data_IF_710855036711
#
_entry.id   IF_710855036711
#
_cell.length_a   1.000
_cell.length_b   1.000
_cell.length_c   1.000
_cell.angle_alpha   90.00
_cell.angle_beta   90.00
_cell.angle_gamma   90.00
#
_symmetry.space_group_name_H-M   'P 1'
#
loop_
_entity.id
_entity.type
_entity.pdbx_description
1 polymer ?
#
# COMPACT_ATOMS: atom_id res chain seq x y z
N UNK A 1 -3.18 -4.24 -6.22
CA UNK A 1 -3.49 -2.91 -6.11
C UNK A 1 -1.88 -2.38 -6.34
N UNK A 2 -1.79 -1.13 -6.56
CA UNK A 2 -0.64 -0.23 -7.08
C UNK A 2 -1.08 1.16 -6.72
N UNK A 3 -0.73 1.54 -5.25
CA UNK A 3 -1.43 3.04 -4.84
C UNK A 3 0.12 3.94 -4.27
N UNK A 4 -0.62 5.41 -4.76
CA UNK A 4 0.88 6.73 -4.21
C UNK A 4 -0.12 6.79 -3.19
N UNK A 5 0.62 6.95 -2.32
CA UNK A 5 0.24 7.55 -0.75
C UNK A 5 1.00 8.62 -0.30
N UNK A 6 1.38 9.22 0.82
CA UNK A 6 1.55 10.45 1.27
C UNK A 6 1.86 9.74 3.12
N UNK A 7 3.35 9.88 3.42
CA UNK A 7 3.10 9.65 4.93
C UNK A 7 2.63 10.25 5.49
N UNK A 8 1.21 10.21 6.44
CA UNK A 8 0.65 11.27 7.24
C UNK A 8 -0.37 10.41 7.78
N UNK A 9 -0.90 11.37 9.16
CA UNK A 9 -1.40 10.17 9.99
C UNK A 9 -2.50 8.75 9.87
N UNK A 10 -3.27 9.30 8.98
CA UNK A 10 -3.89 8.02 8.56
C UNK A 10 -3.51 6.61 7.51
N UNK A 11 -2.36 6.40 7.35
CA UNK A 11 -1.89 6.07 6.46
C UNK A 11 -1.43 4.78 7.23
N UNK A 12 -1.12 4.59 8.38
CA UNK A 12 -1.47 3.11 9.09
C UNK A 12 -2.63 2.81 8.82
N UNK A 13 -3.68 3.51 9.46
CA UNK A 13 -5.31 3.06 9.11
C UNK A 13 -5.25 2.56 7.80
N UNK A 14 -4.98 2.70 6.91
CA UNK A 14 -5.02 2.37 5.11
C UNK A 14 -4.04 1.25 4.97
N UNK A 15 -3.12 1.31 5.51
CA UNK A 15 -2.14 -0.26 5.41
C UNK A 15 -3.67 -1.30 6.02
N UNK A 16 -3.64 -0.96 7.59
CA UNK A 16 -4.46 -1.91 8.24
C UNK A 16 -6.14 -2.21 7.24
N UNK A 17 -6.16 -1.84 6.40
CA UNK A 17 -7.14 -1.99 5.66
C UNK A 17 -7.16 -3.00 4.45
N UNK A 18 -5.72 -1.99 3.64
CA UNK A 18 -5.01 -3.11 2.69
C UNK A 18 -5.00 -4.49 3.02
N UNK A 19 -3.69 -4.79 4.30
CA UNK A 19 -3.40 -5.97 4.64
C UNK A 19 -5.11 -6.62 4.80
N UNK A 20 -5.77 -6.36 5.36
CA UNK A 20 -7.07 -7.39 5.42
C UNK A 20 -7.66 -7.89 4.29
N UNK A 21 -7.53 -6.96 3.20
CA UNK A 21 -7.68 -7.33 1.90
C UNK A 21 -7.11 -8.70 0.90
N UNK A 22 -5.78 -8.34 0.91
CA UNK A 22 -4.57 -8.90 0.42
C UNK A 22 -4.01 -9.80 1.38
N UNK A 23 -3.18 -10.99 0.55
CA UNK A 23 -2.08 -11.49 1.35
C UNK A 23 -0.71 -11.45 1.00
N UNK A 24 -0.49 -9.93 0.71
CA UNK A 24 1.02 -9.27 0.73
C UNK A 24 0.97 -7.71 0.28
N UNK A 25 1.33 -7.02 1.54
CA UNK A 25 1.25 -5.80 1.70
C UNK A 25 2.58 -5.24 1.97
N UNK A 26 3.05 -4.59 0.76
CA UNK A 26 4.29 -3.70 0.68
C UNK A 26 4.93 -2.49 0.65
N UNK A 27 5.37 -1.41 1.35
CA UNK A 27 5.60 -0.20 1.27
C UNK A 27 6.67 -0.25 0.58
N UNK A 28 6.32 0.82 -0.67
CA UNK A 28 7.87 0.81 -1.85
C UNK A 28 8.12 2.47 -1.68
N UNK A 29 9.35 3.03 -1.55
CA UNK A 29 9.41 4.17 -1.59
C UNK A 29 10.67 4.40 -3.00
N UNK A 30 10.23 5.02 -3.88
CA UNK A 30 11.11 4.82 -5.11
C UNK A 30 12.34 5.41 -4.89
N UNK A 31 13.10 4.96 -5.95
CA UNK A 31 14.86 5.46 -5.99
C UNK A 31 14.63 6.68 -6.70
N UNK A 32 13.97 7.00 -6.92
CA UNK A 32 13.63 8.10 -7.95
C UNK A 32 13.29 9.05 -6.85
N UNK A 33 12.27 8.98 -6.32
CA UNK A 33 11.83 9.94 -4.86
C UNK A 33 12.57 10.70 -3.95
N UNK A 34 13.04 12.15 -3.81
CA UNK A 34 13.69 12.77 -3.34
C UNK A 34 13.72 11.95 -1.76
N UNK A 35 14.77 11.61 -1.06
CA UNK A 35 14.51 11.43 0.20
C UNK A 35 13.55 12.22 1.63
N UNK A 36 13.59 13.54 1.11
CA UNK A 36 12.68 14.19 1.97
C UNK A 36 10.96 14.37 1.36
N UNK A 37 10.58 13.86 0.35
CA UNK A 37 9.45 13.44 0.14
C UNK A 37 8.40 13.03 1.07
N UNK A 38 7.43 12.99 0.95
CA UNK A 38 6.39 12.19 1.90
C UNK A 38 5.89 11.30 1.51
N UNK A 39 6.34 11.06 -0.30
CA UNK A 39 5.37 9.83 -0.89
C UNK A 39 5.92 8.41 -0.64
N UNK A 40 5.03 7.89 -0.78
CA UNK A 40 5.31 6.38 -0.68
C UNK A 40 4.49 5.54 -1.52
N UNK A 41 5.17 4.54 -1.91
CA UNK A 41 3.63 3.50 -2.67
C UNK A 41 3.24 2.22 -1.82
N UNK A 42 1.74 1.91 -1.91
CA UNK A 42 1.60 0.96 -1.61
C UNK A 42 1.66 -0.30 -2.44
N UNK A 43 2.30 -1.03 -2.71
CA UNK A 43 2.00 -2.98 -3.48
C UNK A 43 1.33 -3.96 -2.82
N UNK A 44 0.13 -4.05 -3.25
CA UNK A 44 -0.65 -5.24 -2.43
C UNK A 44 -0.90 -6.27 -3.91
N UNK A 45 -1.09 -7.45 -3.25
CA UNK A 45 -1.04 -8.67 -4.05
C UNK A 45 -1.82 -9.71 -3.71
N UNK A 46 -2.40 -10.79 -3.79
CA UNK A 46 -3.03 -11.57 -3.79
C UNK A 46 -4.34 -11.29 -3.23
N UNK A 47 -5.32 -10.40 -3.86
CA UNK A 47 -6.61 -10.04 -3.65
C UNK A 47 -7.64 -11.74 -3.00
N UNK A 48 -7.97 -11.33 -1.70
CA UNK A 48 -8.94 -12.17 -1.10
C UNK A 48 -9.82 -12.37 -1.22
N UNK A 49 -10.56 -10.82 -1.52
CA UNK A 49 -11.83 -11.05 -2.22
C UNK A 49 -12.30 -11.46 -3.88
N UNK A 50 -13.83 -11.74 -3.72
CA UNK A 50 -14.14 -13.12 -4.82
C UNK A 50 -13.55 -14.67 -4.76
N UNK A 51 -14.11 -15.52 -4.13
CA UNK A 51 -14.35 -16.70 -5.27
C UNK A 51 -15.19 -16.76 -6.37
N UNK A 52 -15.02 -16.85 -6.99
CA UNK A 52 -15.63 -17.18 -8.08
C UNK A 52 -16.05 -18.38 -7.78
N UNK A 53 -17.56 -18.55 -7.78
CA UNK A 53 -18.36 -19.82 -7.91
C UNK A 53 -18.35 -20.09 -9.06
#
# INVERSE_FOLDING_TARGET
>A
LFVKVFQGDMLNDFINEVKRLFSEVRLVKPKASRPESAEIYILALGYKGRKHK
#
